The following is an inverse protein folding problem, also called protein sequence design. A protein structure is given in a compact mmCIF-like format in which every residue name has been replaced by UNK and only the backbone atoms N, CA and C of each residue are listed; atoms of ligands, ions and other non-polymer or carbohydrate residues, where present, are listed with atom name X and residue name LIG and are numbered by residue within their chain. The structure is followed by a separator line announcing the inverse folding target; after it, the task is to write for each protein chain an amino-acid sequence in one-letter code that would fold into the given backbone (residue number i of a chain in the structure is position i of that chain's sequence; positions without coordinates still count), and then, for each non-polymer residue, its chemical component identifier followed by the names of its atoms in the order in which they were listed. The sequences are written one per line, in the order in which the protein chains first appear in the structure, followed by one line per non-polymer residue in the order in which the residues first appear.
data_IF_959207186936
#
_entry.id   IF_959207186936
#
_cell.length_a   1.000
_cell.length_b   1.000
_cell.length_c   1.000
_cell.angle_alpha   90.00
_cell.angle_beta   90.00
_cell.angle_gamma   90.00
#
_symmetry.space_group_name_H-M   'P 1'
#
loop_
_entity.id
_entity.type
_entity.pdbx_description
1 polymer ?
#
# COMPACT_ATOMS: atom_id res chain seq x y z
N UNK A 1 -4.42 -3.81 2.12
CA UNK A 1 -5.64 -4.55 1.35
C UNK A 1 -6.30 -3.18 0.29
N UNK A 2 -7.21 -3.76 -0.51
CA UNK A 2 -7.46 -2.69 -1.70
C UNK A 2 -8.72 -2.96 -2.74
N UNK A 3 -9.09 -2.48 -3.27
CA UNK A 3 -10.30 -2.50 -4.24
C UNK A 3 -11.35 -1.91 -2.55
N UNK A 4 -12.35 -1.40 -3.18
CA UNK A 4 -13.31 -0.84 -2.86
C UNK A 4 -13.75 -1.63 -1.75
N UNK A 5 -14.93 -2.67 -1.70
CA UNK A 5 -15.58 -3.07 -0.73
C UNK A 5 -14.51 -3.14 0.65
N UNK A 6 -13.89 -4.13 0.59
CA UNK A 6 -13.10 -4.36 2.25
C UNK A 6 -12.26 -3.25 2.53
N UNK A 7 -11.87 -2.57 1.58
CA UNK A 7 -11.25 -0.99 2.20
C UNK A 7 -11.90 -0.19 2.30
N UNK A 8 -13.44 0.24 2.04
CA UNK A 8 -14.21 1.10 2.42
C UNK A 8 -15.07 0.87 3.66
N UNK A 9 -15.98 -0.44 3.28
CA UNK A 9 -17.12 -1.12 3.49
C UNK A 9 -17.38 -1.14 5.24
N UNK A 10 -16.22 -1.76 6.13
CA UNK A 10 -15.89 -1.50 7.34
C UNK A 10 -15.94 -0.06 8.31
N UNK A 11 -15.49 0.86 7.02
CA UNK A 11 -15.86 2.29 8.02
C UNK A 11 -17.10 2.42 8.32
N UNK A 12 -18.26 2.11 7.63
CA UNK A 12 -19.69 2.62 7.85
C UNK A 12 -20.40 1.79 9.29
N UNK A 13 -19.36 0.74 9.42
CA UNK A 13 -19.72 0.01 10.53
C UNK A 13 -19.16 0.53 11.94
N UNK A 14 -17.86 1.25 11.45
CA UNK A 14 -17.05 1.69 12.67
C UNK A 14 -17.77 3.02 12.63
N UNK A 15 -18.23 4.21 12.08
CA UNK A 15 -18.77 5.13 12.41
C UNK A 15 -20.17 5.10 12.72
N UNK A 16 -20.83 4.27 12.05
CA UNK A 16 -22.44 3.84 12.64
C UNK A 16 -22.60 2.87 14.20
N UNK A 17 -21.69 2.17 14.57
CA UNK A 17 -21.52 1.59 16.08
C UNK A 17 -20.51 1.25 15.94
N UNK A 18 -19.40 2.38 16.52
CA UNK A 18 -17.82 2.27 17.39
C UNK A 18 -17.91 2.05 18.18
N UNK A 19 -18.48 2.02 19.85
CA UNK A 19 -18.31 1.25 21.00
C UNK A 19 -18.76 -0.49 20.74
N UNK A 20 -19.25 -0.57 19.49
CA UNK A 20 -19.52 -2.38 19.40
C UNK A 20 -18.73 -3.19 18.27
N UNK A 21 -17.66 -2.56 17.66
CA UNK A 21 -17.04 -2.59 16.20
C UNK A 21 -15.79 -2.06 16.83
N UNK A 22 -15.05 -2.51 17.78
CA UNK A 22 -13.23 -2.42 18.36
C UNK A 22 -12.90 -3.60 17.74
N UNK A 23 -13.49 -4.73 17.14
CA UNK A 23 -12.53 -6.20 16.65
C UNK A 23 -12.46 -5.44 15.31
N UNK A 24 -13.21 -5.16 14.60
CA UNK A 24 -13.14 -4.05 13.42
C UNK A 24 -12.05 -2.96 13.05
N UNK A 25 -12.44 -2.17 13.91
CA UNK A 25 -11.64 -0.96 13.84
C UNK A 25 -9.98 -1.59 14.22
N UNK A 26 -9.98 -2.19 15.09
CA UNK A 26 -8.42 -3.14 15.12
C UNK A 26 -7.84 -3.48 14.13
N UNK A 27 -8.71 -3.97 13.75
CA UNK A 27 -8.51 -5.09 12.22
C UNK A 27 -8.10 -4.09 11.15
N UNK A 28 -8.88 -2.99 10.77
CA UNK A 28 -8.50 -1.85 10.12
C UNK A 28 -7.22 -0.96 10.01
N UNK A 29 -6.98 -0.65 11.66
CA UNK A 29 -5.65 -0.21 11.72
C UNK A 29 -4.71 -0.95 11.48
N UNK A 30 -4.75 -2.19 11.99
CA UNK A 30 -3.71 -3.26 11.15
C UNK A 30 -3.18 -3.07 9.84
N UNK A 31 -4.84 -3.13 8.89
CA UNK A 31 -4.08 -3.35 7.59
C UNK A 31 -3.91 -1.87 7.30
N UNK A 32 -4.42 -0.63 7.56
CA UNK A 32 -4.12 0.22 7.14
C UNK A 32 -2.50 1.03 7.56
N UNK A 33 -1.73 -0.03 8.33
CA UNK A 33 -0.62 0.18 8.82
C UNK A 33 0.51 -0.69 7.93
N UNK A 34 -0.07 -1.57 7.29
CA UNK A 34 0.37 -2.77 6.27
C UNK A 34 1.73 -1.69 5.56
N UNK A 35 1.31 -0.88 4.82
CA UNK A 35 2.01 0.15 3.40
C UNK A 35 3.89 0.66 4.31
N UNK A 36 3.35 0.88 5.53
CA UNK A 36 4.55 1.55 6.61
C UNK A 36 5.10 0.39 6.84
N UNK A 37 4.81 -0.45 7.19
CA UNK A 37 5.54 -1.98 7.57
C UNK A 37 6.35 -2.07 6.56
N UNK A 38 5.87 -1.93 5.19
CA UNK A 38 6.67 -2.72 4.47
C UNK A 38 7.36 -1.99 3.89
N UNK A 39 7.64 -0.64 3.99
CA UNK A 39 8.88 0.30 3.57
C UNK A 39 9.59 -0.03 4.36
N UNK A 40 9.46 -0.14 5.80
CA UNK A 40 10.46 -0.22 6.64
C UNK A 40 10.91 -1.47 6.99
N UNK A 41 10.18 -2.50 6.06
CA UNK A 41 10.84 -3.88 5.80
C UNK A 41 12.12 -3.62 4.77
N UNK A 42 11.67 -2.73 3.44
CA UNK A 42 12.28 -2.38 1.89
C UNK A 42 13.35 -1.82 2.75
N UNK A 43 13.40 -0.76 3.69
CA UNK A 43 14.79 -0.29 4.43
C UNK A 43 15.58 -1.17 4.64
N UNK A 44 15.25 -1.97 6.12
CA UNK A 44 15.97 -3.08 6.82
C UNK A 44 16.91 -3.95 5.51
N UNK A 45 15.83 -4.33 4.48
CA UNK A 45 16.54 -5.47 3.33
C UNK A 45 17.80 -4.57 3.10
N UNK A 46 17.66 -3.32 2.27
CA UNK A 46 18.54 -2.38 1.54
C UNK A 46 20.04 -2.04 2.65
N UNK A 47 19.61 -2.24 4.03
CA UNK A 47 20.53 -2.11 4.88
C UNK A 47 21.59 -3.08 4.71
N UNK A 48 20.68 -3.87 5.17
CA UNK A 48 21.67 -5.55 5.43
C UNK A 48 22.17 -5.50 3.45
N UNK A 49 22.02 -5.31 2.99
CA UNK A 49 22.68 -5.64 1.70
C UNK A 49 23.56 -4.06 1.05
N UNK A 50 23.60 -2.77 2.05
CA UNK A 50 23.96 -1.81 1.44
C UNK A 50 23.79 -1.24 0.47
N UNK A 51 22.87 -1.69 0.64
CA UNK A 51 22.53 -0.50 -1.08
C UNK A 51 21.75 0.91 -0.56
N UNK A 52 22.40 1.97 -1.09
CA UNK A 52 21.39 3.41 -0.69
C UNK A 52 20.97 3.89 -1.82
N UNK A 53 21.09 3.32 -3.37
CA UNK A 53 20.20 3.76 -4.27
C UNK A 53 19.15 3.26 -4.11
N UNK A 54 17.91 4.05 -3.77
CA UNK A 54 16.76 3.52 -4.25
C UNK A 54 15.90 3.16 -5.41
N UNK A 55 16.42 3.75 -6.59
CA UNK A 55 16.73 3.35 -7.63
C UNK A 55 16.83 1.78 -8.19
N UNK A 56 17.37 1.15 -6.79
CA UNK A 56 17.67 -0.47 -7.29
C UNK A 56 16.27 -1.28 -6.77
N UNK A 57 15.06 -0.44 -5.89
CA UNK A 57 14.26 -0.85 -5.77
C UNK A 57 13.22 -1.17 -7.04
N UNK A 58 12.48 -2.49 -6.89
CA UNK A 58 11.55 -2.28 -8.06
C UNK A 58 9.98 -2.81 -7.26
N UNK A 59 8.80 -2.14 -7.49
CA UNK A 59 7.32 -2.97 -7.33
C UNK A 59 6.91 -3.42 -8.54
N UNK A 60 6.47 -4.19 -8.48
CA UNK A 60 5.99 -5.13 -9.10
C UNK A 60 4.29 -5.61 -8.86
N UNK A 61 3.50 -4.81 -9.51
CA UNK A 61 2.03 -4.90 -8.86
C UNK A 61 1.78 -3.50 -8.98
N UNK A 62 0.42 -2.79 -9.66
CA UNK A 62 -0.10 -1.50 -9.69
C UNK A 62 -1.55 -2.10 -8.93
N UNK A 63 -2.19 -2.73 -9.67
CA UNK A 63 -3.79 -3.45 -9.57
C UNK A 63 -3.46 -3.94 -7.99
N UNK A 64 -4.97 -3.99 -7.42
CA UNK A 64 -5.01 -4.04 -6.05
C UNK A 64 -5.29 -5.44 -5.71
N UNK A 65 -5.56 -6.35 -6.85
CA UNK A 65 -5.15 -7.29 -6.86
C UNK A 65 -5.02 -8.14 -8.46
N UNK A 66 -5.13 -9.17 -8.18
CA UNK A 66 -4.37 -10.41 -9.77
C UNK A 66 -5.45 -10.02 -10.41
N UNK A 67 -4.88 -9.80 -12.27
CA UNK A 67 -5.60 -10.24 -12.66
C UNK A 67 -6.56 -9.14 -13.84
N UNK A 68 -6.66 -8.01 -12.86
CA UNK A 68 -7.28 -6.77 -12.91
C UNK A 68 -6.64 -5.44 -13.36
N UNK A 69 -6.78 -4.63 -14.29
CA UNK A 69 -6.27 -3.04 -14.22
C UNK A 69 -6.72 -2.31 -13.36
N UNK A 70 -7.78 -2.27 -12.04
CA UNK A 70 -7.90 -1.34 -11.32
C UNK A 70 -7.36 -1.63 -9.99
N UNK A 71 -6.94 0.03 -10.30
CA UNK A 71 -5.73 0.22 -8.97
C UNK A 71 -6.50 1.08 -7.68
N UNK A 72 -7.86 1.39 -7.84
CA UNK A 72 -8.43 1.67 -6.90
C UNK A 72 -8.04 1.32 -5.18
N UNK A 73 -7.86 2.00 -4.11
CA UNK A 73 -7.52 1.56 -3.01
C UNK A 73 -5.76 0.92 -3.07
N UNK A 74 -5.17 1.08 -4.08
CA UNK A 74 -4.23 -0.08 -4.51
C UNK A 74 -2.64 0.13 -3.16
N UNK A 75 -2.90 -0.75 -2.62
CA UNK A 75 -2.12 -1.12 -1.71
C UNK A 75 -0.48 -0.53 -1.92
N UNK A 76 -0.30 -0.91 -3.38
CA UNK A 76 1.02 -0.40 -3.76
C UNK A 76 1.29 1.15 -4.25
N UNK A 77 -0.31 1.89 -4.11
CA UNK A 77 -0.18 3.66 -4.64
C UNK A 77 -0.19 4.49 -3.00
N UNK A 78 -0.60 3.36 -2.17
CA UNK A 78 -0.66 3.73 -0.69
C UNK A 78 0.60 3.57 -0.27
N UNK A 79 1.57 2.97 -0.78
CA UNK A 79 2.86 2.88 -0.47
C UNK A 79 3.68 4.17 -0.75
N UNK A 80 3.60 4.15 -2.23
CA UNK A 80 4.00 5.21 -3.00
C UNK A 80 3.74 6.58 -2.50
N UNK A 81 2.47 6.66 -1.90
CA UNK A 81 1.97 8.00 -1.14
C UNK A 81 2.81 8.53 -0.09
N UNK A 82 3.19 7.33 0.69
CA UNK A 82 3.94 7.62 2.15
C UNK A 82 5.25 7.37 1.79
N UNK A 83 6.01 7.17 0.69
CA UNK A 83 7.04 7.45 0.51
C UNK A 83 6.91 9.04 -0.23
N UNK A 84 6.65 9.40 -0.72
CA UNK A 84 6.93 10.89 -0.92
C UNK A 84 6.45 11.35 -0.12
N UNK A 85 5.64 11.67 1.30
CA UNK A 85 5.52 12.07 2.43
C UNK A 85 7.15 12.59 2.80
N UNK A 86 7.74 11.30 2.79
CA UNK A 86 8.92 11.17 3.46
C UNK A 86 10.57 11.78 2.21
N UNK A 87 9.92 12.08 1.37
CA UNK A 87 11.19 12.58 0.01
C UNK A 87 11.60 11.48 -0.36
N UNK A 88 11.54 10.25 -0.45
CA UNK A 88 11.74 8.82 -0.99
C UNK A 88 11.51 8.70 -2.55
N UNK A 89 12.25 9.08 -3.11
CA UNK A 89 12.00 9.49 -4.69
C UNK A 89 13.36 7.96 -5.67
N UNK A 90 12.37 7.45 -6.92
CA UNK A 90 13.64 7.00 -7.86
C UNK A 90 13.19 5.38 -7.70
N UNK A 91 11.88 5.05 -6.86
CA UNK A 91 11.59 3.26 -7.03
C UNK A 91 10.79 3.24 -8.76
N UNK A 92 11.34 2.20 -8.97
CA UNK A 92 10.76 1.53 -10.23
C UNK A 92 9.68 1.10 -10.55
N UNK A 93 8.19 0.91 -10.94
CA UNK A 93 6.84 0.37 -10.73
C UNK A 93 7.05 -0.38 -12.23
N UNK A 94 6.07 -1.61 -12.05
CA UNK A 94 5.56 -1.98 -13.29
C UNK A 94 4.38 -3.45 -12.83
N UNK A 95 3.31 -3.33 -13.67
CA UNK A 95 2.43 -3.91 -14.04
C UNK A 95 1.72 -4.13 -15.07
N UNK A 96 1.61 -5.30 -15.33
CA UNK A 96 1.17 -5.89 -17.14
C UNK A 96 0.10 -5.69 -17.25
N UNK A 97 -1.25 -5.42 -16.36
CA UNK A 97 -2.14 -4.83 -16.61
C UNK A 97 -2.25 -3.25 -16.63
N UNK A 98 -2.07 -2.77 -16.07
CA UNK A 98 -2.01 -1.23 -16.27
C UNK A 98 -0.90 -0.39 -17.36
N UNK A 99 -2.14 -0.24 -18.38
CA UNK A 99 -1.48 0.64 -19.27
C UNK A 99 -1.09 2.01 -19.20
N UNK A 100 -2.01 3.03 -18.71
CA UNK A 100 -1.42 4.00 -18.24
C UNK A 100 -0.30 4.38 -17.66
N UNK A 101 -0.14 5.67 -17.64
CA UNK A 101 0.83 5.74 -16.54
C UNK A 101 0.50 7.17 -15.44
N UNK A 102 0.53 6.24 -14.44
CA UNK A 102 -0.07 6.41 -12.97
C UNK A 102 0.66 7.23 -11.89
N UNK A 103 2.03 6.21 -12.04
CA UNK A 103 3.20 7.27 -11.27
C UNK A 103 4.28 7.50 -12.09
#
# INVERSE_FOLDING_TARGET
MGGHCISVDPWFLVGGYPDLTNLILTARKTNDSMPTHVLGRIRDIMRDHNIKDISKVGLYGLAYKENVDDTRESPTLQLLGRMDEHLAFGVKVYDPFIKERIV
#
